data_IF_317247047653
#
_entry.id   IF_317247047653
#
_cell.length_a   1.000
_cell.length_b   1.000
_cell.length_c   1.000
_cell.angle_alpha   90.00
_cell.angle_beta   90.00
_cell.angle_gamma   90.00
#
_symmetry.space_group_name_H-M   'P 1'
#
loop_
_entity.id
_entity.type
_entity.pdbx_description
1 polymer ?
#
# COMPACT_ATOMS: atom_id res chain seq x y z
N UNK A 1 -33.85 5.70 -13.82
CA UNK A 1 -32.94 6.84 -14.55
C UNK A 1 -31.82 6.48 -13.79
N UNK A 2 -30.80 6.49 -14.45
CA UNK A 2 -29.44 6.31 -14.42
C UNK A 2 -29.23 7.50 -13.02
N UNK A 3 -28.83 7.24 -11.90
CA UNK A 3 -28.72 8.71 -10.92
C UNK A 3 -27.15 9.51 -11.97
N UNK A 4 -27.31 10.54 -12.21
CA UNK A 4 -25.86 10.92 -12.51
C UNK A 4 -24.72 10.62 -12.00
N UNK A 5 -23.94 10.44 -12.18
CA UNK A 5 -22.81 9.85 -11.90
C UNK A 5 -21.89 11.60 -11.47
N UNK A 6 -21.40 12.00 -10.43
CA UNK A 6 -20.91 13.20 -9.91
C UNK A 6 -20.07 13.73 -10.98
N UNK A 7 -19.47 15.06 -11.44
CA UNK A 7 -18.67 15.08 -11.61
C UNK A 7 -17.13 14.95 -11.38
N UNK A 8 -17.18 14.67 -10.14
CA UNK A 8 -15.14 14.60 -9.30
C UNK A 8 -15.10 13.16 -9.93
N UNK A 9 -15.95 12.34 -10.27
CA UNK A 9 -15.42 10.32 -10.71
C UNK A 9 -15.76 10.41 -12.21
N UNK A 10 -16.77 10.79 -12.39
CA UNK A 10 -17.09 10.82 -14.01
C UNK A 10 -16.10 10.93 -15.07
N UNK A 11 -14.66 11.28 -15.07
CA UNK A 11 -13.66 11.49 -15.84
C UNK A 11 -12.95 9.88 -16.18
N UNK A 12 -13.03 8.84 -14.65
CA UNK A 12 -13.49 7.73 -15.10
C UNK A 12 -14.07 6.16 -15.67
N UNK A 13 -15.35 6.42 -15.65
CA UNK A 13 -16.50 5.70 -16.17
C UNK A 13 -15.99 5.26 -17.00
N UNK A 14 -15.48 5.75 -18.40
CA UNK A 14 -15.67 5.09 -19.56
C UNK A 14 -14.55 3.55 -19.24
N UNK A 15 -13.70 3.88 -18.30
CA UNK A 15 -12.26 2.50 -18.69
C UNK A 15 -12.11 1.53 -17.24
N UNK A 16 -13.08 2.89 -15.93
CA UNK A 16 -13.11 2.04 -14.47
C UNK A 16 -14.38 2.11 -14.29
N UNK A 17 -15.45 1.62 -14.81
CA UNK A 17 -17.13 1.71 -14.53
C UNK A 17 -17.07 1.39 -13.41
N UNK A 18 -17.09 0.05 -12.78
CA UNK A 18 -17.22 -0.67 -11.50
C UNK A 18 -16.63 0.53 -10.57
N UNK A 19 -15.45 0.75 -10.56
CA UNK A 19 -15.16 1.54 -9.45
C UNK A 19 -15.49 3.26 -9.29
N UNK A 20 -16.01 3.61 -10.88
CA UNK A 20 -16.62 4.79 -10.18
C UNK A 20 -17.89 4.61 -10.13
N UNK A 21 -19.02 3.55 -9.72
CA UNK A 21 -20.19 3.40 -9.79
C UNK A 21 -20.10 3.32 -8.20
N UNK A 22 -19.22 2.31 -7.82
CA UNK A 22 -18.79 2.52 -6.41
C UNK A 22 -18.34 3.91 -5.90
N UNK A 23 -17.75 4.95 -6.32
CA UNK A 23 -17.33 5.74 -5.68
C UNK A 23 -18.47 6.85 -5.87
N UNK A 24 -19.40 6.30 -6.48
CA UNK A 24 -21.00 7.89 -6.82
C UNK A 24 -21.56 7.29 -5.65
N UNK A 25 -21.63 5.99 -5.60
CA UNK A 25 -22.51 5.54 -3.91
C UNK A 25 -21.55 5.43 -2.90
N UNK A 26 -20.75 5.83 -2.61
CA UNK A 26 -20.12 7.01 -1.34
C UNK A 26 -20.13 7.92 -1.60
N UNK A 27 -20.16 9.10 -2.67
CA UNK A 27 -20.77 10.34 -2.44
C UNK A 27 -22.17 10.52 -1.81
N UNK A 28 -22.91 9.60 -2.43
CA UNK A 28 -24.55 9.78 -2.20
C UNK A 28 -24.82 9.10 -0.76
N UNK A 29 -23.98 8.85 0.36
CA UNK A 29 -24.24 7.97 1.51
C UNK A 29 -23.50 9.09 2.36
N UNK A 30 -22.63 10.27 1.85
CA UNK A 30 -21.89 10.91 2.90
C UNK A 30 -22.76 11.45 3.88
N UNK A 31 -23.69 12.32 3.64
CA UNK A 31 -24.46 12.90 4.59
C UNK A 31 -25.62 11.93 5.17
N UNK A 32 -26.06 11.01 4.82
CA UNK A 32 -27.45 9.85 5.27
C UNK A 32 -26.62 9.10 6.26
N UNK A 33 -25.74 8.04 5.74
CA UNK A 33 -25.26 7.04 5.99
C UNK A 33 -23.77 7.31 5.83
N UNK A 34 -22.80 7.96 6.82
CA UNK A 34 -21.24 8.21 6.74
C UNK A 34 -20.68 7.07 6.58
N UNK A 35 -20.88 6.04 7.60
CA UNK A 35 -20.50 4.61 7.76
C UNK A 35 -20.58 3.90 6.33
N UNK A 36 -22.07 3.84 5.69
CA UNK A 36 -21.73 3.46 4.17
C UNK A 36 -21.14 3.61 3.32
N UNK A 37 -20.57 4.85 2.99
CA UNK A 37 -19.64 5.87 2.30
C UNK A 37 -18.40 5.64 2.18
N UNK A 38 -17.91 5.37 3.57
CA UNK A 38 -16.62 5.01 3.96
C UNK A 38 -16.61 3.51 3.68
N UNK A 39 -17.41 2.57 3.75
CA UNK A 39 -17.61 1.45 3.24
C UNK A 39 -17.13 1.53 1.50
N UNK A 40 -17.95 1.94 0.77
CA UNK A 40 -18.35 2.45 -0.90
C UNK A 40 -16.48 2.74 -1.45
N UNK A 41 -16.32 3.81 -0.52
CA UNK A 41 -15.03 4.21 -0.64
C UNK A 41 -13.75 3.39 -0.73
N UNK A 42 -14.00 2.39 0.12
CA UNK A 42 -12.73 1.46 0.28
C UNK A 42 -13.34 0.30 -1.14
N UNK A 43 -14.65 0.00 -1.25
CA UNK A 43 -15.17 -0.73 -2.26
C UNK A 43 -14.60 0.24 -3.45
N UNK A 44 -14.82 0.93 -3.93
CA UNK A 44 -13.96 1.97 -4.67
C UNK A 44 -12.64 1.46 -4.99
N UNK A 45 -11.73 1.93 -4.24
CA UNK A 45 -10.32 1.87 -4.24
C UNK A 45 -9.98 -0.01 -4.85
N UNK A 46 -10.96 -0.77 -3.98
CA UNK A 46 -10.72 -2.40 -4.49
C UNK A 46 -10.88 -2.31 -5.79
N UNK A 47 -11.74 -1.63 -6.21
CA UNK A 47 -12.74 -1.99 -7.57
C UNK A 47 -11.55 -1.31 -8.80
N UNK A 48 -10.95 -0.02 -8.45
CA UNK A 48 -9.84 0.74 -9.31
C UNK A 48 -8.49 -0.23 -8.88
N UNK A 49 -7.74 -0.72 -8.36
CA UNK A 49 -6.60 -1.33 -7.92
C UNK A 49 -7.24 -2.46 -8.43
N UNK A 50 -8.03 -3.50 -8.33
CA UNK A 50 -8.05 -5.23 -9.78
C UNK A 50 -8.41 -4.38 -10.99
N UNK A 51 -8.73 -3.47 -11.37
CA UNK A 51 -8.52 -3.11 -12.31
C UNK A 51 -7.72 -2.79 -13.26
N UNK A 52 -6.78 -2.47 -12.52
CA UNK A 52 -5.24 -1.75 -12.75
C UNK A 52 -4.44 -2.90 -13.15
N UNK A 53 -4.63 -3.94 -12.08
CA UNK A 53 -3.52 -5.00 -12.76
C UNK A 53 -4.32 -5.73 -13.90
N UNK A 54 -5.49 -5.62 -13.92
CA UNK A 54 -5.90 -6.17 -15.14
C UNK A 54 -5.55 -5.61 -16.74
N UNK A 55 -5.48 -4.05 -16.42
CA UNK A 55 -5.12 -2.95 -17.57
C UNK A 55 -3.45 -3.37 -17.68
N UNK A 56 -3.19 -3.26 -16.92
CA UNK A 56 -1.29 -2.86 -17.04
C UNK A 56 -0.28 -4.70 -16.79
N UNK A 57 0.21 -4.34 -18.27
CA UNK A 57 0.53 -5.85 -18.31
C UNK A 57 2.06 -5.79 -17.94
N UNK A 58 2.30 -4.91 -17.12
CA UNK A 58 3.97 -4.79 -15.85
C UNK A 58 3.75 -5.80 -14.60
N UNK A 59 2.30 -5.53 -14.52
CA UNK A 59 1.99 -6.21 -13.19
C UNK A 59 1.38 -7.64 -13.03
N UNK A 60 1.87 -8.42 -12.31
CA UNK A 60 1.62 -10.02 -11.89
C UNK A 60 0.43 -9.76 -11.22
N UNK A 61 -0.73 -10.34 -11.36
CA UNK A 61 -1.84 -10.54 -10.52
C UNK A 61 -1.60 -11.32 -9.58
N UNK A 62 -1.90 -11.00 -8.43
CA UNK A 62 -1.20 -12.30 -7.08
C UNK A 62 -2.81 -13.12 -7.33
N UNK A 63 -2.39 -14.30 -6.66
CA UNK A 63 -3.47 -15.27 -6.29
C UNK A 63 -4.60 -15.27 -5.68
N UNK A 64 -3.91 -14.11 -4.48
CA UNK A 64 -5.06 -13.89 -3.26
C UNK A 64 -5.58 -12.78 -3.80
N UNK A 65 -7.05 -12.39 -3.64
CA UNK A 65 -7.51 -11.44 -4.09
C UNK A 65 -8.03 -10.43 -3.17
N UNK A 66 -7.43 -10.91 -1.81
CA UNK A 66 -7.35 -9.36 -0.95
C UNK A 66 -6.76 -8.24 -1.19
N UNK A 67 -7.80 -6.76 -1.30
CA UNK A 67 -7.07 -5.66 -1.65
C UNK A 67 -5.58 -5.30 -0.48
N UNK A 68 -5.68 -5.43 0.32
CA UNK A 68 -3.63 -5.33 1.21
C UNK A 68 -2.58 -6.43 0.30
N UNK A 69 -2.71 -7.31 -0.29
CA UNK A 69 -2.24 -8.02 -1.37
C UNK A 69 -1.93 -7.35 -2.49
N UNK A 70 -2.45 -6.82 -3.16
CA UNK A 70 -2.52 -6.23 -4.45
C UNK A 70 -2.29 -4.78 -4.18
N UNK A 71 -1.97 -4.24 -3.24
CA UNK A 71 -1.82 -3.16 -2.71
C UNK A 71 -0.08 -2.49 -2.32
N UNK A 72 0.06 -4.41 -1.57
CA UNK A 72 1.60 -4.37 -1.26
C UNK A 72 2.64 -5.23 -2.32
N UNK A 73 2.01 -5.35 -3.45
CA UNK A 73 2.68 -6.02 -4.97
C UNK A 73 3.39 -4.97 -5.04
N UNK A 74 5.27 -5.26 -5.19
CA UNK A 74 6.12 -4.55 -5.29
C UNK A 74 6.34 -3.90 -6.72
N UNK A 75 5.51 -4.15 -7.90
CA UNK A 75 5.34 -3.84 -9.39
C UNK A 75 4.15 -2.31 -8.98
N UNK A 76 2.68 -2.89 -8.11
CA UNK A 76 2.30 -1.98 -7.67
C UNK A 76 2.79 -0.53 -7.46
N UNK A 77 4.02 -1.07 -6.33
CA UNK A 77 4.00 -0.39 -4.80
C UNK A 77 4.95 0.59 -5.86
N UNK A 78 5.56 0.55 -6.78
CA UNK A 78 6.63 1.06 -7.40
C UNK A 78 5.49 2.18 -8.43
N UNK A 79 5.19 1.51 -8.81
CA UNK A 79 3.82 2.45 -10.23
C UNK A 79 3.39 3.59 -9.54
N UNK A 80 2.96 3.55 -7.94
CA UNK A 80 2.35 4.37 -7.54
C UNK A 80 3.06 5.33 -6.69
N UNK A 81 2.91 6.88 -6.81
CA UNK A 81 3.86 7.67 -5.52
C UNK A 81 3.11 7.59 -4.37
N UNK A 82 4.14 7.85 -3.39
CA UNK A 82 3.98 7.57 -1.86
C UNK A 82 3.16 8.19 -1.32
N UNK A 83 2.62 9.16 -1.90
CA UNK A 83 1.37 10.14 -1.07
C UNK A 83 0.51 10.03 -1.55
N UNK A 84 0.14 9.18 -2.77
CA UNK A 84 -1.34 8.45 -3.53
C UNK A 84 -1.45 6.73 -2.71
N UNK A 85 -0.24 6.22 -2.43
CA UNK A 85 -0.26 5.14 -1.76
C UNK A 85 -0.72 5.23 -0.37
N UNK A 86 -0.28 6.47 0.22
CA UNK A 86 -0.53 6.36 1.49
C UNK A 86 -1.88 7.35 1.81
N UNK A 87 -2.45 7.53 0.63
CA UNK A 87 -3.95 8.04 0.97
C UNK A 87 -4.81 6.77 0.68
N UNK A 88 -4.17 5.72 -0.52
CA UNK A 88 -4.93 4.81 -0.78
C UNK A 88 -4.95 3.36 0.36
N UNK A 89 -4.07 3.53 1.62
CA UNK A 89 -4.07 2.66 2.35
C UNK A 89 -5.07 3.27 3.49
N UNK A 90 -4.91 4.83 3.75
CA UNK A 90 -5.60 5.47 4.63
C UNK A 90 -7.40 4.94 4.43
N UNK A 91 -7.52 5.26 2.83
CA UNK A 91 -8.89 4.45 2.82
C UNK A 91 -9.24 3.03 3.26
N UNK A 92 -8.34 2.10 2.76
CA UNK A 92 -8.28 0.90 3.15
C UNK A 92 -8.78 0.86 4.14
N UNK A 93 -7.95 1.21 5.45
CA UNK A 93 -7.78 1.01 6.81
C UNK A 93 -8.91 1.63 7.56
N UNK A 94 -9.18 2.82 6.74
CA UNK A 94 -10.70 3.54 7.30
C UNK A 94 -12.06 2.58 7.39
N UNK A 95 -12.03 2.18 6.06
CA UNK A 95 -12.85 1.47 5.72
C UNK A 95 -13.13 -0.14 6.46
N UNK A 96 -11.64 -0.84 6.65
CA UNK A 96 -12.13 -2.11 7.67
C UNK A 96 -12.37 -1.33 9.25
N UNK A 97 -12.18 -0.09 9.47
CA UNK A 97 -12.54 0.44 11.18
C UNK A 97 -13.98 0.73 11.00
N UNK A 98 -14.67 1.04 9.79
CA UNK A 98 -16.26 1.46 9.60
C UNK A 98 -16.93 0.18 9.75
N UNK A 99 -16.40 -0.80 9.71
CA UNK A 99 -17.47 -2.32 9.50
C UNK A 99 -17.41 -2.59 10.97
N UNK A 100 -16.38 -2.60 12.08
CA UNK A 100 -15.76 -3.36 13.37
C UNK A 100 -16.28 -1.98 14.23
N UNK A 101 -16.56 -0.59 14.19
CA UNK A 101 -16.21 0.08 15.26
C UNK A 101 -17.96 0.16 15.40
N UNK A 102 -17.73 0.12 16.84
CA UNK A 102 -19.44 0.57 17.74
C UNK A 102 -19.34 2.41 17.69
N UNK A 103 -20.50 2.85 17.09
CA UNK A 103 -20.78 4.17 16.64
C UNK A 103 -20.26 4.29 15.27
N UNK A 104 -21.58 5.68 14.73
CA UNK A 104 -21.33 6.05 13.33
C UNK A 104 -19.97 6.87 13.13
N UNK A 105 -19.58 6.88 12.41
CA UNK A 105 -18.49 7.98 11.77
C UNK A 105 -19.24 9.29 11.43
N UNK A 106 -18.36 10.08 11.53
CA UNK A 106 -18.62 12.01 11.65
C UNK A 106 -18.99 12.01 10.11
N UNK A 107 -19.76 13.05 9.46
CA UNK A 107 -19.93 13.49 8.12
C UNK A 107 -18.53 13.77 7.76
N UNK A 108 -17.71 14.86 8.30
CA UNK A 108 -16.07 15.21 7.83
C UNK A 108 -15.59 14.14 7.91
N UNK A 109 -15.62 12.43 8.48
CA UNK A 109 -14.50 11.27 8.38
C UNK A 109 -14.86 11.01 7.02
N UNK A 110 -16.02 10.76 6.59
CA UNK A 110 -16.69 10.47 5.27
C UNK A 110 -16.25 11.44 3.97
N UNK A 111 -16.30 12.94 4.20
CA UNK A 111 -15.77 13.81 3.36
C UNK A 111 -14.68 13.75 2.98
N UNK A 112 -14.14 13.71 4.28
CA UNK A 112 -12.19 13.61 4.21
C UNK A 112 -11.83 12.48 3.34
N UNK A 113 -12.30 11.01 3.33
CA UNK A 113 -12.18 9.86 2.92
C UNK A 113 -12.48 10.13 1.11
N UNK A 114 -13.75 10.42 1.02
CA UNK A 114 -13.85 10.96 -0.44
C UNK A 114 -13.01 11.76 -1.24
N UNK A 115 -12.76 12.89 -0.50
CA UNK A 115 -11.77 13.43 -0.98
C UNK A 115 -10.10 12.64 -1.30
N UNK A 116 -9.76 12.12 -0.61
CA UNK A 116 -8.50 11.03 -0.26
C UNK A 116 -8.82 10.20 -1.79
N UNK A 117 -9.87 9.46 -1.98
CA UNK A 117 -10.40 9.14 -3.26
C UNK A 117 -10.19 9.53 -4.54
N UNK A 118 -10.62 10.61 -4.57
CA UNK A 118 -10.52 11.53 -5.60
C UNK A 118 -9.44 11.48 -5.79
N UNK A 119 -8.02 12.04 -5.14
CA UNK A 119 -6.68 11.75 -5.15
C UNK A 119 -6.19 10.91 -6.04
N UNK A 120 -6.76 9.55 -5.43
CA UNK A 120 -6.02 7.92 -6.16
C UNK A 120 -6.60 8.28 -7.47
N UNK A 121 -7.69 8.59 -7.86
CA UNK A 121 -8.59 8.11 -8.70
C UNK A 121 -7.94 9.05 -9.69
N UNK A 122 -7.54 10.40 -9.04
CA UNK A 122 -7.11 11.12 -10.08
C UNK A 122 -5.06 10.37 -10.68
N UNK A 123 -4.85 10.18 -9.85
CA UNK A 123 -3.55 10.02 -10.42
C UNK A 123 -3.63 8.39 -11.29
N UNK A 124 -4.83 7.45 -10.89
CA UNK A 124 -5.24 6.48 -11.75
C UNK A 124 -5.87 7.04 -13.53
N UNK A 125 -6.44 8.05 -13.53
CA UNK A 125 -6.23 8.43 -14.42
C UNK A 125 -5.59 9.24 -15.43
N UNK A 126 -4.47 9.44 -14.37
CA UNK A 126 -3.29 10.91 -14.76
C UNK A 126 -2.20 9.30 -15.63
N UNK A 127 -2.53 8.28 -14.91
CA UNK A 127 -1.56 7.19 -15.10
C UNK A 127 -1.91 6.14 -16.48
N UNK A 128 -3.81 6.13 -16.25
CA UNK A 128 -4.06 4.31 -16.95
C UNK A 128 -5.28 4.81 -18.07
N UNK A 129 -5.57 6.42 -18.13
CA UNK A 129 -6.65 6.39 -19.28
C UNK A 129 -6.09 6.65 -20.87
N UNK A 130 -6.38 6.07 -21.71
CA UNK A 130 -6.42 5.68 -23.05
C UNK A 130 -6.50 7.27 -23.73
N UNK A 131 -7.39 7.95 -23.31
CA UNK A 131 -7.29 9.29 -23.89
C UNK A 131 -8.31 10.08 -22.33
N UNK A 132 -8.16 11.31 -22.40
CA UNK A 132 -8.36 12.41 -22.12
C UNK A 132 -7.87 12.18 -20.56
N UNK A 133 -6.59 12.12 -20.33
CA UNK A 133 -5.72 12.31 -19.21
C UNK A 133 -5.26 14.12 -19.31
N UNK A 134 -5.30 14.08 -20.68
CA UNK A 134 -4.73 15.54 -20.83
C UNK A 134 -5.62 16.41 -20.09
N UNK A 135 -6.86 16.60 -20.51
CA UNK A 135 -7.93 17.06 -19.87
C UNK A 135 -8.42 16.65 -18.37
N UNK A 136 -7.29 16.04 -17.43
CA UNK A 136 -7.24 15.82 -16.00
C UNK A 136 -6.54 17.27 -15.27
N UNK A 137 -5.73 17.75 -16.39
CA UNK A 137 -4.73 18.57 -16.25
C UNK A 137 -5.00 20.18 -14.57
N UNK A 138 -5.07 20.15 -14.11
CA UNK A 138 -6.06 21.17 -13.16
C UNK A 138 -7.01 20.67 -12.55
N UNK A 139 -7.94 19.80 -12.64
CA UNK A 139 -8.84 18.97 -12.38
C UNK A 139 -8.69 19.01 -10.59
N UNK A 140 -9.50 19.30 -10.02
CA UNK A 140 -9.65 19.45 -8.45
C UNK A 140 -11.12 18.71 -7.62
N UNK A 141 -10.48 18.38 -6.64
CA UNK A 141 -12.10 17.93 -6.05
C UNK A 141 -13.39 18.75 -6.21
N UNK A 142 -14.32 18.63 -6.34
CA UNK A 142 -14.95 20.02 -5.83
C UNK A 142 -16.50 19.20 -4.62
N UNK A 143 -15.89 19.60 -3.25
CA UNK A 143 -17.38 19.05 -2.72
C UNK A 143 -18.65 19.18 -2.50
N UNK A 144 -18.82 20.43 -3.41
CA UNK A 144 -20.45 21.03 -3.96
C UNK A 144 -21.17 19.91 -4.58
N UNK A 145 -20.62 19.10 -5.03
CA UNK A 145 -20.95 18.13 -6.13
C UNK A 145 -21.62 16.69 -5.13
N UNK A 146 -21.34 17.09 -3.61
CA UNK A 146 -21.61 15.37 -2.87
C UNK A 146 -23.05 15.88 -3.19
N UNK A 147 -24.03 15.22 -2.96
CA UNK A 147 -25.63 14.86 -2.59
C UNK A 147 -25.56 15.40 -1.52
N UNK A 148 -26.44 16.76 -1.27
CA UNK A 148 -27.09 16.50 0.09
C UNK A 148 -27.97 16.29 0.46
N UNK A 149 -28.55 14.67 0.24
CA UNK A 149 -29.26 13.75 0.59
C UNK A 149 -29.41 13.36 1.94
N UNK A 150 -30.32 14.32 2.84
CA UNK A 150 -31.12 13.58 3.75
C UNK A 150 -31.41 11.86 3.55
N UNK A 151 -30.58 10.76 3.30
CA UNK A 151 -30.68 9.33 3.09
C UNK A 151 -31.89 9.22 4.41
N UNK A 152 -32.79 8.73 3.83
CA UNK A 152 -33.45 7.64 4.57
C UNK A 152 -32.55 6.21 4.76
N UNK A 153 -32.32 5.57 5.63
CA UNK A 153 -31.46 4.40 5.88
C UNK A 153 -32.14 3.73 4.91
N UNK A 154 -31.99 3.05 3.62
CA UNK A 154 -32.84 2.04 3.07
C UNK A 154 -32.61 0.60 3.45
N UNK A 155 -33.81 -0.27 4.22
CA UNK A 155 -33.39 -1.08 4.36
C UNK A 155 -32.16 -2.20 4.21
N UNK A 156 -32.22 -1.86 2.66
CA UNK A 156 -31.29 -2.87 1.48
C UNK A 156 -29.78 -2.13 2.23
N UNK A 157 -29.43 -0.86 2.43
CA UNK A 157 -27.91 -0.36 2.88
C UNK A 157 -27.49 -1.29 4.21
N UNK A 158 -28.93 -1.88 5.20
CA UNK A 158 -28.37 -2.35 6.38
C UNK A 158 -28.33 -4.20 6.53
N UNK A 159 -28.85 -4.60 5.16
CA UNK A 159 -28.91 -6.07 4.50
C UNK A 159 -27.54 -6.15 3.93
N UNK A 160 -27.09 -5.37 2.60
CA UNK A 160 -26.13 -5.30 2.42
C UNK A 160 -24.89 -5.22 3.00
N UNK A 161 -24.75 -4.72 3.97
CA UNK A 161 -23.90 -3.78 4.90
C UNK A 161 -23.63 -4.98 5.88
N UNK A 162 -24.64 -6.00 6.08
CA UNK A 162 -25.04 -7.46 7.13
C UNK A 162 -24.15 -8.17 6.52
N UNK A 163 -24.57 -8.62 4.78
CA UNK A 163 -23.74 -9.64 4.54
C UNK A 163 -22.25 -9.51 4.01
N UNK A 164 -22.07 -8.27 4.15
CA UNK A 164 -20.35 -7.69 3.66
C UNK A 164 -19.75 -7.97 5.37
N UNK A 165 -20.42 -7.66 6.01
CA UNK A 165 -19.37 -7.94 7.60
C UNK A 165 -20.01 -9.36 8.03
N UNK A 166 -20.54 -9.71 7.48
CA UNK A 166 -20.57 -11.80 7.57
C UNK A 166 -19.19 -12.50 6.42
N UNK A 167 -19.37 -11.45 5.31
CA UNK A 167 -17.98 -12.25 4.68
C UNK A 167 -16.63 -11.36 4.90
N UNK A 168 -16.25 -10.33 5.72
CA UNK A 168 -15.29 -10.06 6.69
C UNK A 168 -14.97 -10.98 7.77
N UNK A 169 -15.94 -11.34 8.48
CA UNK A 169 -15.99 -12.08 9.61
C UNK A 169 -15.35 -13.39 8.90
N UNK A 170 -15.89 -14.20 7.97
CA UNK A 170 -15.46 -15.23 7.45
C UNK A 170 -13.63 -15.71 6.34
N UNK A 171 -13.54 -14.03 5.88
CA UNK A 171 -12.30 -13.77 5.96
C UNK A 171 -11.07 -13.66 6.68
N UNK A 172 -11.84 -13.05 7.92
CA UNK A 172 -10.86 -12.90 9.28
C UNK A 172 -10.64 -13.98 9.94
N UNK A 173 -11.72 -14.67 9.88
CA UNK A 173 -11.39 -16.52 10.44
C UNK A 173 -9.94 -17.07 8.99
N UNK A 174 -10.77 -17.29 8.36
CA UNK A 174 -9.76 -17.39 7.08
C UNK A 174 -8.51 -17.00 7.36
N UNK A 175 -8.23 -16.11 7.50
CA UNK A 175 -6.94 -15.47 7.47
C UNK A 175 -6.20 -15.62 9.24
N UNK A 176 -6.85 -15.92 10.29
CA UNK A 176 -6.23 -16.73 11.53
C UNK A 176 -5.91 -18.17 10.88
N UNK A 177 -6.51 -18.95 10.10
CA UNK A 177 -6.19 -20.39 10.29
C UNK A 177 -4.82 -20.52 9.43
N UNK A 178 -5.00 -19.51 7.93
CA UNK A 178 -3.61 -19.09 7.61
C UNK A 178 -2.34 -18.53 8.68
N UNK A 179 -2.71 -18.10 9.20
CA UNK A 179 -1.68 -17.05 10.19
C UNK A 179 -1.28 -18.26 10.98
N UNK A 180 -2.42 -19.21 11.87
CA UNK A 180 -1.88 -20.48 12.36
C UNK A 180 -0.72 -21.61 11.44
N UNK A 181 -1.14 -21.56 10.25
CA UNK A 181 -0.71 -22.92 9.33
C UNK A 181 0.88 -22.42 9.15
N UNK A 182 0.62 -20.67 8.64
CA UNK A 182 2.20 -20.28 8.44
C UNK A 182 3.10 -20.13 9.77
N UNK A 183 2.57 -19.97 11.13
CA UNK A 183 3.09 -20.04 12.53
C UNK A 183 3.98 -21.25 12.58
N UNK A 184 2.80 -23.10 12.27
CA UNK A 184 3.96 -24.01 12.11
C UNK A 184 4.52 -24.59 10.90
N UNK A 185 4.49 -23.83 9.64
CA UNK A 185 5.55 -23.93 8.42
C UNK A 185 6.47 -23.43 8.99
N UNK A 186 6.72 -22.09 9.66
CA UNK A 186 7.95 -21.29 9.87
C UNK A 186 8.63 -21.76 11.45
N UNK A 187 7.92 -22.82 11.59
CA UNK A 187 8.68 -23.63 13.07
C UNK A 187 9.02 -24.93 12.82
N UNK A 188 7.98 -25.52 11.82
CA UNK A 188 8.96 -26.54 10.19
C UNK A 188 10.30 -25.88 9.77
N UNK A 189 10.21 -25.03 9.29
CA UNK A 189 11.62 -24.26 8.43
C UNK A 189 12.60 -23.97 9.67
N UNK A 190 12.52 -23.38 10.87
CA UNK A 190 13.48 -23.23 12.06
C UNK A 190 14.01 -24.35 12.06
N UNK A 191 13.09 -25.79 12.50
CA UNK A 191 13.80 -27.17 12.56
C UNK A 191 14.59 -27.44 12.05
N UNK A 192 14.26 -27.36 10.75
CA UNK A 192 15.28 -27.70 8.87
C UNK A 192 16.58 -26.95 8.75
N UNK A 193 16.23 -25.46 9.36
CA UNK A 193 17.74 -25.22 9.33
C UNK A 193 18.46 -25.37 10.15
N UNK A 194 17.90 -25.61 11.23
CA UNK A 194 18.69 -26.21 12.70
C UNK A 194 19.40 -27.33 12.43
N UNK A 195 18.33 -28.47 11.65
CA UNK A 195 19.27 -30.20 11.40
C UNK A 195 20.65 -28.94 10.28
N UNK A 196 20.26 -28.11 9.21
CA UNK A 196 20.83 -28.29 8.13
C UNK A 196 22.27 -27.76 8.47
N UNK A 197 22.30 -26.71 9.19
CA UNK A 197 23.31 -25.87 9.86
C UNK A 197 24.48 -27.00 10.70
N UNK A 198 24.02 -28.21 10.98
CA UNK A 198 25.24 -29.45 11.20
C UNK A 198 25.81 -29.81 10.00
N UNK A 199 25.28 -29.51 8.82
CA UNK A 199 26.22 -30.06 7.94
C UNK A 199 27.32 -29.29 7.31
N UNK A 200 28.36 -29.54 7.54
CA UNK A 200 29.65 -28.68 7.07
C UNK A 200 29.51 -28.07 5.46
N UNK A 201 29.53 -26.40 5.56
CA UNK A 201 29.60 -25.70 4.58
C UNK A 201 30.25 -25.92 3.89
N UNK A 202 30.62 -25.87 2.47
CA UNK A 202 32.37 -26.34 2.14
C UNK A 202 32.05 -24.93 0.41
N UNK A 203 31.04 -24.73 0.58
CA UNK A 203 30.55 -23.27 -0.48
C UNK A 203 31.39 -22.02 0.21
N UNK A 204 31.85 -21.71 -1.08
CA UNK A 204 32.55 -20.29 -1.15
C UNK A 204 31.62 -19.23 -1.04
N UNK A 205 31.26 -18.47 -0.28
CA UNK A 205 30.48 -17.17 -0.77
C UNK A 205 31.25 -15.94 -0.50
N UNK A 206 31.47 -15.47 -1.95
CA UNK A 206 32.29 -14.52 -2.15
C UNK A 206 32.19 -13.82 -1.41
N UNK A 207 32.58 -12.75 -0.33
CA UNK A 207 32.44 -11.97 0.57
C UNK A 207 31.84 -10.94 0.10
N UNK A 208 33.19 -10.25 -1.17
CA UNK A 208 32.54 -9.05 -2.08
C UNK A 208 31.20 -8.84 -2.65
N UNK A 209 30.99 -10.08 -3.24
CA UNK A 209 29.41 -10.31 -3.59
C UNK A 209 28.12 -9.88 -2.78
N UNK A 210 28.13 -10.45 -1.32
CA UNK A 210 27.57 -10.39 -0.52
C UNK A 210 27.63 -8.72 0.10
N UNK A 211 28.91 -8.25 -0.05
CA UNK A 211 28.76 -6.82 0.35
C UNK A 211 28.24 -6.03 -0.88
N UNK A 212 28.20 -6.48 -2.18
CA UNK A 212 28.16 -5.46 -3.24
C UNK A 212 25.93 -5.68 -3.63
N UNK A 213 25.77 -6.70 -3.36
CA UNK A 213 24.53 -6.78 -3.90
C UNK A 213 23.51 -6.69 -2.99
N UNK A 214 24.16 -6.59 -1.71
CA UNK A 214 23.12 -6.45 -0.30
C UNK A 214 23.18 -5.29 0.45
N UNK A 215 24.44 -5.32 0.81
CA UNK A 215 24.53 -3.92 2.01
C UNK A 215 25.04 -2.65 1.08
N UNK A 216 25.66 -3.03 0.26
CA UNK A 216 25.79 -1.90 -0.57
C UNK A 216 24.28 -1.22 -1.21
N UNK A 217 23.26 -1.48 -1.47
CA UNK A 217 22.54 -1.63 -2.21
C UNK A 217 20.87 -1.27 -0.88
N UNK A 218 21.35 -1.81 0.59
CA UNK A 218 20.48 -1.04 1.82
C UNK A 218 20.91 -0.05 1.87
N UNK A 219 22.48 0.00 1.95
CA UNK A 219 22.80 1.41 2.68
C UNK A 219 22.26 2.56 1.42
N UNK A 220 22.08 2.27 0.19
CA UNK A 220 22.28 3.44 -0.73
C UNK A 220 20.72 3.74 -0.45
N UNK A 221 19.77 2.61 -0.55
CA UNK A 221 18.12 2.82 -0.25
C UNK A 221 17.74 4.06 1.07
N UNK A 222 18.77 3.67 2.42
CA UNK A 222 18.80 4.29 3.41
C UNK A 222 19.28 5.75 3.27
N UNK A 223 20.04 6.65 1.92
CA UNK A 223 20.16 7.56 2.02
C UNK A 223 21.91 7.82 1.66
N UNK A 224 22.05 6.42 1.50
CA UNK A 224 24.08 6.56 2.16
C UNK A 224 24.21 6.17 0.70
N UNK A 225 24.97 7.25 -0.44
CA UNK A 225 25.61 6.92 -1.46
C UNK A 225 26.62 6.05 -1.29
N UNK A 226 27.52 5.77 -0.72
CA UNK A 226 28.90 5.65 -0.61
C UNK A 226 29.67 5.96 -1.99
N UNK A 227 29.50 7.03 -2.06
CA UNK A 227 30.14 7.77 -3.22
C UNK A 227 31.54 8.01 -3.17
N UNK A 228 31.89 8.32 -2.02
CA UNK A 228 33.33 8.66 -1.83
C UNK A 228 34.63 7.30 -1.06
N UNK A 229 35.36 7.52 -1.38
CA UNK A 229 36.62 6.72 -0.91
C UNK A 229 36.88 6.53 0.25
N UNK A 230 36.57 7.11 1.00
CA UNK A 230 36.26 7.09 2.88
C UNK A 230 35.39 6.25 3.50
N UNK A 231 34.14 6.01 2.66
CA UNK A 231 32.95 5.10 2.72
C UNK A 231 33.49 3.85 3.41
N UNK A 232 34.42 3.35 2.31
CA UNK A 232 34.33 2.06 2.26
C UNK A 232 35.94 1.66 2.68
N UNK A 233 36.48 0.40 3.16
CA UNK A 233 37.62 -0.17 3.73
C UNK A 233 38.23 1.05 4.49
N UNK A 234 37.86 1.98 5.56
CA UNK A 234 38.76 3.31 6.27
C UNK A 234 39.45 2.81 6.54
N UNK A 235 40.79 2.92 7.03
CA UNK A 235 42.01 2.62 7.65
C UNK A 235 41.60 2.75 8.92
N UNK A 236 41.92 2.38 9.99
CA UNK A 236 41.83 2.61 11.41
C UNK A 236 43.19 2.32 11.75
N UNK A 237 43.87 3.55 12.32
CA UNK A 237 45.27 3.53 13.03
C UNK A 237 44.88 3.22 14.58
N UNK A 238 45.64 2.95 15.33
CA UNK A 238 45.63 2.82 16.53
C UNK A 238 45.20 0.77 16.79
N UNK A 239 45.13 0.31 16.46
CA UNK A 239 44.59 -1.33 16.33
C UNK A 239 45.58 -1.98 17.44
N UNK A 240 45.00 -2.62 18.43
CA UNK A 240 45.96 -2.76 19.35
C UNK A 240 46.05 -4.88 18.65
N UNK A 241 46.43 -4.84 17.18
CA UNK A 241 47.32 -5.62 16.55
C UNK A 241 48.85 -5.18 16.07
N UNK A 242 49.07 -6.28 16.17
CA UNK A 242 50.62 -6.38 15.20
C UNK A 242 50.91 -5.60 14.68
N UNK A 243 50.14 -5.12 13.37
CA UNK A 243 50.43 -3.75 12.62
C UNK A 243 49.69 -2.46 12.94
N UNK A 244 49.13 -2.31 13.87
CA UNK A 244 48.58 -1.27 14.64
C UNK A 244 47.43 -0.46 13.73
N UNK A 245 47.23 -1.59 12.98
CA UNK A 245 46.09 -0.58 11.99
C UNK A 245 45.00 -1.99 11.25
N UNK A 246 44.13 -1.28 11.26
CA UNK A 246 42.61 -2.25 10.65
C UNK A 246 41.63 -1.58 9.55
N UNK A 247 41.01 -2.14 9.18
CA UNK A 247 39.94 -1.50 8.05
C UNK A 247 38.61 -1.87 8.80
N UNK A 248 37.45 -0.88 8.69
CA UNK A 248 36.32 -0.14 8.63
C UNK A 248 35.89 -0.83 7.05
N UNK A 249 34.51 -1.94 7.35
CA UNK A 249 33.88 -2.29 6.16
C UNK A 249 33.24 -0.87 5.37
N UNK A 250 32.51 -0.23 6.07
CA UNK A 250 31.94 0.67 6.15
C UNK A 250 32.06 2.06 7.06
N UNK A 251 31.77 3.19 6.71
CA UNK A 251 31.79 4.46 7.72
C UNK A 251 30.79 5.44 6.77
N UNK A 252 29.74 5.56 7.83
CA UNK A 252 28.45 6.50 7.57
C UNK A 252 29.19 7.62 8.21
N UNK A 253 29.06 9.07 7.47
CA UNK A 253 29.29 10.17 7.42
C UNK A 253 28.55 10.89 8.18
N UNK A 254 28.59 11.93 9.11
CA UNK A 254 27.30 13.08 9.07
C UNK A 254 27.74 14.34 8.49
N UNK A 255 26.60 15.11 8.08
CA UNK A 255 27.33 16.34 7.19
C UNK A 255 28.16 17.36 8.09
N UNK A 256 28.71 17.08 9.53
CA UNK A 256 29.87 17.83 10.03
C UNK A 256 31.13 17.22 9.76
N UNK A 257 31.04 15.80 8.92
CA UNK A 257 32.03 15.32 8.58
C UNK A 257 32.78 14.12 9.55
N UNK A 258 31.64 14.26 10.67
CA UNK A 258 32.36 13.19 11.77
C UNK A 258 31.35 11.74 11.99
N UNK A 259 31.94 10.53 11.55
CA UNK A 259 31.55 9.10 11.64
C UNK A 259 30.14 9.09 12.60
N UNK A 260 28.99 8.94 11.98
CA UNK A 260 28.31 8.20 12.84
C UNK A 260 27.82 6.87 12.91
N UNK A 261 28.20 6.22 12.38
CA UNK A 261 28.04 4.61 12.35
C UNK A 261 29.33 4.36 11.57
N UNK A 262 30.03 2.89 12.00
CA UNK A 262 31.06 1.84 11.32
C UNK A 262 30.76 0.71 11.18
#
# INVERSE_FOLDING_TARGET
MNPRISDNFAFLQGQFPFATDAAHMAEQHVFGDPRASIFHSRRALERLVMRIFRLDASLTRPDDEKLAVFMHDEGFRQAMPEEVWEKANFIRDAGNVAVHRKGNPQVEEAQQIIEELFHVFYWAGRTYLRKGAEDLQGKQYDESLIPNTEATVSPDSIEVLESLQTQLEEQEQQRQETDVELAALREKLAAYKTENAVVPETHDYCEATTRTLIIDLALHRAGWPLDEKRDREYEVVGMPNTAGVGYADYVLWGDDGKPLAV
#
